data_IF_815121656538
#
_entry.id   IF_815121656538
#
_cell.length_a   1.000
_cell.length_b   1.000
_cell.length_c   1.000
_cell.angle_alpha   90.00
_cell.angle_beta   90.00
_cell.angle_gamma   90.00
#
_symmetry.space_group_name_H-M   'P 1'
#
loop_
_entity.id
_entity.type
_entity.pdbx_description
1 polymer ?
#
# COMPACT_ATOMS: atom_id res chain seq x y z
N UNK A 1 -4.50 -4.71 25.87
CA UNK A 1 -4.41 -3.79 24.56
C UNK A 1 -5.00 -2.56 24.71
N UNK A 2 -3.98 -1.65 24.39
CA UNK A 2 -4.59 -0.06 24.44
C UNK A 2 -4.19 0.60 23.78
N UNK A 3 -4.58 0.30 22.67
CA UNK A 3 -5.00 0.86 21.04
C UNK A 3 -5.50 0.30 20.34
N UNK A 4 -5.90 0.75 18.84
CA UNK A 4 -5.73 0.27 17.71
C UNK A 4 -5.18 0.86 16.46
N UNK A 5 -4.41 -0.04 15.95
CA UNK A 5 -3.60 0.49 14.54
C UNK A 5 -3.80 -0.08 13.46
N UNK A 6 -4.90 0.59 12.77
CA UNK A 6 -5.45 -0.30 11.52
C UNK A 6 -5.73 1.13 10.66
N UNK A 7 -5.35 0.37 9.09
CA UNK A 7 -5.05 1.48 8.17
C UNK A 7 -6.09 0.45 6.36
N UNK A 8 -6.92 1.15 6.39
CA UNK A 8 -7.34 0.51 5.57
C UNK A 8 -7.36 1.66 4.17
N UNK A 9 -6.67 1.09 3.11
CA UNK A 9 -6.88 1.17 1.59
C UNK A 9 -7.34 0.59 0.32
N UNK A 10 -7.98 1.52 -0.59
CA UNK A 10 -8.46 1.14 -1.67
C UNK A 10 -8.07 2.07 -2.81
N UNK A 11 -6.98 1.35 -3.55
CA UNK A 11 -6.32 2.08 -4.06
C UNK A 11 -5.83 1.00 -5.99
N UNK A 12 -5.22 1.75 -6.67
CA UNK A 12 -4.54 1.15 -8.08
C UNK A 12 -2.85 0.77 -7.70
N UNK A 13 -2.37 -0.55 -8.11
CA UNK A 13 -1.09 -0.77 -7.83
C UNK A 13 -0.36 -0.07 -8.71
N UNK A 14 0.50 0.82 -8.03
CA UNK A 14 1.51 1.60 -9.01
C UNK A 14 2.73 1.20 -9.81
N UNK A 15 3.09 -0.03 -9.28
CA UNK A 15 4.19 -1.40 -9.67
C UNK A 15 3.95 -2.50 -10.06
N UNK A 16 4.60 -3.22 -10.66
CA UNK A 16 4.41 -4.76 -10.88
C UNK A 16 5.04 -5.06 -9.26
N UNK A 17 4.60 -6.11 -8.90
CA UNK A 17 4.97 -6.71 -7.93
C UNK A 17 6.24 -7.76 -7.48
N UNK A 18 7.26 -7.66 -6.90
CA UNK A 18 8.66 -7.70 -6.68
C UNK A 18 8.74 -8.57 -5.83
N UNK A 19 9.01 -9.90 -5.38
CA UNK A 19 9.17 -10.65 -4.28
C UNK A 19 10.97 -10.65 -4.13
N UNK A 20 11.09 -10.31 -2.46
CA UNK A 20 12.49 -10.00 -2.24
C UNK A 20 12.85 -11.03 -1.30
N UNK A 21 13.75 -11.54 -0.92
CA UNK A 21 13.75 -12.63 0.50
C UNK A 21 14.33 -11.64 1.69
N UNK A 22 14.07 -11.98 2.09
CA UNK A 22 14.93 -10.75 3.81
C UNK A 22 15.91 -11.80 4.08
N UNK A 23 16.54 -11.21 5.09
CA UNK A 23 18.08 -11.99 5.88
C UNK A 23 17.60 -13.35 6.60
N UNK A 24 16.50 -12.39 7.24
CA UNK A 24 15.54 -13.95 7.89
C UNK A 24 15.59 -15.22 7.48
N UNK A 25 15.56 -15.51 5.61
CA UNK A 25 14.24 -15.77 4.54
C UNK A 25 13.32 -15.50 4.51
N UNK A 26 12.73 -15.04 4.89
CA UNK A 26 10.88 -14.64 4.74
C UNK A 26 10.99 -13.84 3.66
N UNK A 27 10.03 -14.20 2.38
CA UNK A 27 9.68 -13.59 1.47
C UNK A 27 8.90 -12.01 2.07
N UNK A 28 9.25 -11.11 1.22
CA UNK A 28 8.49 -9.90 1.55
C UNK A 28 8.43 -9.09 0.03
N UNK A 29 7.16 -8.22 -0.25
CA UNK A 29 6.83 -8.08 -1.25
C UNK A 29 6.41 -6.26 -0.77
N UNK A 30 7.68 -5.67 -1.53
CA UNK A 30 7.28 -4.02 -1.64
C UNK A 30 6.10 -3.42 -2.74
N UNK A 31 5.20 -2.73 -2.30
CA UNK A 31 4.59 -2.29 -3.21
C UNK A 31 3.87 -0.71 -3.68
N UNK A 32 3.69 0.07 -4.15
CA UNK A 32 2.79 1.61 -3.97
C UNK A 32 1.46 1.45 -4.67
N UNK A 33 0.79 2.11 -3.68
CA UNK A 33 -0.41 2.00 -3.87
C UNK A 33 -1.08 3.61 -4.50
N UNK A 34 -1.62 3.70 -4.85
CA UNK A 34 -2.17 4.97 -5.28
C UNK A 34 -4.06 5.24 -5.09
N UNK A 35 -4.07 6.10 -4.05
CA UNK A 35 -5.61 6.37 -3.65
C UNK A 35 -5.54 7.52 -3.82
N UNK A 36 -6.99 7.81 -5.20
CA UNK A 36 -7.13 8.99 -5.60
C UNK A 36 -8.31 9.83 -4.94
N UNK A 37 -8.37 11.10 -4.08
CA UNK A 37 -9.30 11.62 -4.48
C UNK A 37 -9.85 12.71 -4.94
N UNK A 38 -11.58 12.83 -5.11
CA UNK A 38 -12.02 14.02 -6.13
C UNK A 38 -12.38 14.21 -5.35
N UNK A 39 -13.01 15.39 -6.12
CA UNK A 39 -14.26 16.46 -5.39
C UNK A 39 -14.24 17.96 -6.27
N UNK A 40 -15.31 18.74 -5.97
CA UNK A 40 -15.60 19.79 -6.56
C UNK A 40 -15.20 21.00 -5.66
N UNK A 41 -14.31 21.79 -6.48
CA UNK A 41 -14.14 23.45 -5.80
C UNK A 41 -15.29 24.14 -5.91
N UNK A 42 -15.20 25.27 -5.67
CA UNK A 42 -16.36 26.20 -4.92
C UNK A 42 -16.60 26.58 -6.68
N UNK A 43 -15.67 26.61 -7.62
CA UNK A 43 -16.60 27.21 -8.87
C UNK A 43 -16.89 25.71 -9.50
N UNK A 44 -17.02 24.89 -8.88
CA UNK A 44 -17.49 23.62 -9.85
C UNK A 44 -16.44 22.65 -10.98
N UNK A 45 -15.66 22.92 -10.72
CA UNK A 45 -14.58 22.18 -11.14
C UNK A 45 -14.08 21.14 -10.37
N UNK A 46 -14.01 20.06 -11.17
CA UNK A 46 -13.61 18.65 -10.39
C UNK A 46 -11.60 18.85 -10.46
N UNK A 47 -11.66 18.53 -8.69
CA UNK A 47 -9.79 18.52 -8.16
C UNK A 47 -9.96 16.83 -8.20
N UNK A 48 -8.56 16.22 -8.15
CA UNK A 48 -7.98 15.59 -7.99
C UNK A 48 -6.84 15.14 -7.35
N UNK A 49 -6.43 14.29 -6.41
CA UNK A 49 -5.24 14.71 -5.49
C UNK A 49 -5.24 12.81 -5.41
N UNK A 50 -4.04 12.79 -5.64
CA UNK A 50 -3.60 11.53 -5.63
C UNK A 50 -2.27 11.47 -4.71
N UNK A 51 -2.77 9.90 -3.49
CA UNK A 51 -1.69 10.12 -2.40
C UNK A 51 -1.29 8.44 -2.66
N UNK A 52 -0.01 8.59 -2.31
CA UNK A 52 0.85 7.26 -2.90
C UNK A 52 1.31 6.76 -1.26
N UNK A 53 0.67 5.28 -1.04
CA UNK A 53 1.39 4.78 0.08
C UNK A 53 2.66 3.49 -0.53
N UNK A 54 2.69 3.22 0.57
CA UNK A 54 4.42 2.23 0.55
C UNK A 54 3.60 1.34 1.33
N UNK A 55 3.62 0.22 0.62
CA UNK A 55 3.23 -1.37 1.63
C UNK A 55 4.54 -2.21 1.56
N UNK A 56 4.78 -2.91 2.39
CA UNK A 56 5.44 -4.21 2.82
C UNK A 56 4.54 -4.91 3.29
N UNK A 57 4.55 -6.49 2.39
CA UNK A 57 3.79 -7.78 2.31
C UNK A 57 4.93 -8.97 2.84
N UNK A 58 4.54 -9.20 3.96
CA UNK A 58 5.27 -10.90 4.35
C UNK A 58 4.60 -12.11 4.19
N UNK A 59 5.68 -12.75 3.97
CA UNK A 59 5.26 -14.77 4.47
C UNK A 59 4.29 -14.81 3.43
N UNK A 60 3.14 -15.52 3.85
CA UNK A 60 2.19 -16.09 2.96
C UNK A 60 1.44 -15.12 1.70
N UNK A 61 1.29 -14.20 2.64
CA UNK A 61 0.42 -13.04 1.53
C UNK A 61 1.56 -12.52 0.74
N UNK A 62 2.66 -12.14 0.71
CA UNK A 62 3.79 -11.67 -0.23
C UNK A 62 3.91 -12.52 -1.30
N UNK A 63 3.77 -14.27 -0.95
CA UNK A 63 3.94 -15.05 -1.97
C UNK A 63 2.41 -14.82 -3.27
N UNK A 64 2.03 -14.60 -2.23
CA UNK A 64 -0.23 -14.95 -3.40
C UNK A 64 0.09 -13.51 -4.10
N UNK A 65 0.53 -12.29 -3.44
CA UNK A 65 0.29 -11.16 -4.19
C UNK A 65 1.18 -11.34 -5.98
N UNK A 66 2.51 -12.15 -4.94
CA UNK A 66 3.36 -11.89 -6.34
C UNK A 66 2.93 -12.50 -7.76
N UNK A 67 2.02 -13.92 -7.68
CA UNK A 67 1.52 -14.67 -8.27
C UNK A 67 0.31 -13.86 -8.99
N UNK A 68 -0.65 -13.14 -8.40
CA UNK A 68 -1.68 -12.66 -8.92
C UNK A 68 -1.88 -10.90 -8.83
N UNK A 69 -0.87 -10.23 -8.36
CA UNK A 69 -1.02 -8.91 -8.41
C UNK A 69 0.17 -8.38 -9.41
N UNK A 70 -0.57 -7.59 -9.62
CA UNK A 70 -0.13 -6.71 -11.36
C UNK A 70 -0.16 -5.32 -11.06
N UNK A 71 0.58 -4.26 -11.90
CA UNK A 71 0.66 -2.66 -12.08
C UNK A 71 -0.79 -2.68 -12.44
N UNK A 72 -1.14 -1.62 -11.58
CA UNK A 72 -3.11 -1.02 -12.05
C UNK A 72 -4.14 -1.70 -11.48
N UNK A 73 -3.39 -3.00 -11.21
CA UNK A 73 -4.78 -2.95 -10.32
C UNK A 73 -5.22 -2.62 -9.34
N UNK A 74 -6.79 -2.80 -9.43
CA UNK A 74 -7.12 -2.31 -7.88
C UNK A 74 -7.96 -2.99 -7.24
N UNK A 75 -6.57 -2.96 -5.63
CA UNK A 75 -6.86 -3.94 -4.92
C UNK A 75 -7.42 -2.90 -3.31
N UNK A 76 -7.59 -4.10 -2.41
CA UNK A 76 -8.01 -3.45 -1.25
C UNK A 76 -7.01 -3.97 -0.27
N UNK A 77 -6.68 -3.55 0.60
CA UNK A 77 -5.80 -3.74 1.33
C UNK A 77 -6.16 -2.94 3.29
N UNK A 78 -6.10 -4.05 4.08
CA UNK A 78 -6.30 -3.57 5.38
C UNK A 78 -4.74 -3.65 6.33
N UNK A 79 -4.30 -3.17 7.21
CA UNK A 79 -3.18 -3.72 7.53
C UNK A 79 -2.77 -2.48 9.26
N UNK A 80 -1.77 -2.52 9.71
CA UNK A 80 -1.23 -1.59 10.83
C UNK A 80 -0.29 -0.88 9.94
N UNK A 81 -0.51 0.79 10.32
CA UNK A 81 -0.09 1.80 9.89
C UNK A 81 1.60 1.24 11.05
N UNK A 82 2.95 1.40 10.72
CA UNK A 82 3.99 1.76 11.24
C UNK A 82 4.81 2.57 10.76
N UNK A 83 5.56 3.56 11.74
CA UNK A 83 6.41 5.00 12.11
C UNK A 83 7.48 4.19 11.69
N UNK A 84 8.45 4.98 11.29
CA UNK A 84 9.60 4.64 11.49
C UNK A 84 10.49 5.41 12.18
N UNK A 85 11.11 5.72 12.97
CA UNK A 85 11.84 6.75 14.31
C UNK A 85 12.98 6.44 14.25
N UNK A 86 13.87 7.43 13.62
CA UNK A 86 15.42 7.31 13.45
C UNK A 86 15.90 8.00 14.72
N UNK A 87 16.66 7.44 15.80
CA UNK A 87 17.46 8.63 16.62
C UNK A 87 18.57 8.81 15.82
N UNK A 88 18.98 10.35 15.99
CA UNK A 88 19.73 10.85 15.48
C UNK A 88 20.73 11.52 16.85
#
# INVERSE_FOLDING_TARGET
MNGVNRQTLIGHLGSDVELKTLPSGDPVVNVSIAVTDTWKDKGGEEQKNTNWFKLAIFKKPAEIWEKHAFKGQKVFVEGPTRNRSYDN
#
